data_IF_746793127081
#
_entry.id   IF_746793127081
#
_cell.length_a   1.000
_cell.length_b   1.000
_cell.length_c   1.000
_cell.angle_alpha   90.00
_cell.angle_beta   90.00
_cell.angle_gamma   90.00
#
_symmetry.space_group_name_H-M   'P 1'
#
loop_
_entity.id
_entity.type
_entity.pdbx_description
1 polymer ?
#
# COMPACT_ATOMS: atom_id res chain seq x y z
N UNK A 1 18.24 6.21 15.08
CA UNK A 1 17.28 5.13 15.06
C UNK A 1 16.34 6.16 14.78
N UNK A 2 15.68 6.72 13.43
CA UNK A 2 14.79 7.25 12.88
C UNK A 2 13.46 6.05 12.59
N UNK A 3 12.98 5.62 14.05
CA UNK A 3 11.46 5.24 12.72
C UNK A 3 11.02 6.43 12.44
N UNK A 4 10.53 6.14 10.72
CA UNK A 4 9.58 6.23 10.19
C UNK A 4 8.74 6.70 10.87
N UNK A 5 7.90 7.44 11.52
CA UNK A 5 6.76 7.66 12.31
C UNK A 5 5.80 8.41 10.92
N UNK A 6 5.71 7.63 9.84
CA UNK A 6 4.58 7.57 8.62
C UNK A 6 3.46 7.78 10.24
N UNK A 7 3.00 9.06 9.56
CA UNK A 7 1.43 9.84 10.19
C UNK A 7 0.45 8.84 10.66
N UNK A 8 0.69 8.01 11.44
CA UNK A 8 -0.55 7.43 12.29
C UNK A 8 -1.82 7.31 11.78
N UNK A 9 -1.42 6.58 10.35
CA UNK A 9 -2.60 5.74 10.11
C UNK A 9 -3.14 4.08 9.88
N UNK A 10 -2.41 3.48 10.71
CA UNK A 10 -1.68 2.12 10.97
C UNK A 10 -3.00 1.44 11.52
N UNK A 11 -3.44 1.91 12.24
CA UNK A 11 -4.77 1.23 12.92
C UNK A 11 -6.19 2.01 13.26
N UNK A 12 -6.33 2.90 12.14
CA UNK A 12 -7.58 3.70 12.31
C UNK A 12 -8.80 2.93 11.58
N UNK A 13 -9.01 1.61 10.63
CA UNK A 13 -10.35 1.56 10.09
C UNK A 13 -11.15 0.36 10.47
N UNK A 14 -10.07 -0.52 10.69
CA UNK A 14 -11.27 -2.02 11.60
C UNK A 14 -11.52 -1.70 12.82
N UNK A 15 -12.82 -1.83 12.99
CA UNK A 15 -13.77 -1.84 13.49
C UNK A 15 -13.26 -2.06 15.29
N UNK A 16 -12.68 -2.85 15.62
CA UNK A 16 -11.82 -3.08 16.73
C UNK A 16 -11.14 -1.76 17.18
N UNK A 17 -10.14 -1.67 16.31
CA UNK A 17 -9.16 -0.76 16.28
C UNK A 17 -10.22 0.90 16.59
N UNK A 18 -11.05 0.99 16.13
CA UNK A 18 -11.84 2.51 16.13
C UNK A 18 -11.99 2.73 17.29
N UNK A 19 -13.07 1.58 17.82
CA UNK A 19 -13.56 1.19 19.62
C UNK A 19 -12.63 1.33 20.28
N UNK A 20 -11.32 0.83 20.45
CA UNK A 20 -10.24 0.40 21.13
C UNK A 20 -9.24 2.00 21.16
N UNK A 21 -8.43 1.49 19.84
CA UNK A 21 -7.30 2.71 19.81
C UNK A 21 -7.81 4.01 19.98
N UNK A 22 -8.97 4.83 18.81
CA UNK A 22 -9.47 5.51 18.84
C UNK A 22 -10.41 6.56 19.61
N UNK A 23 -10.92 5.52 19.99
CA UNK A 23 -13.07 5.66 20.76
C UNK A 23 -13.34 6.80 20.11
N UNK A 24 -13.48 6.49 18.33
CA UNK A 24 -14.08 7.31 18.14
C UNK A 24 -14.89 6.22 16.71
N UNK A 25 -16.10 6.42 15.90
CA UNK A 25 -16.55 6.20 14.89
C UNK A 25 -16.38 6.26 13.70
N UNK A 26 -17.48 5.97 12.53
CA UNK A 26 -16.91 5.86 11.05
C UNK A 26 -16.40 7.49 11.13
N UNK A 27 -17.59 8.30 11.27
CA UNK A 27 -17.27 9.75 10.58
C UNK A 27 -16.22 10.27 11.57
N UNK A 28 -15.64 9.79 12.70
CA UNK A 28 -14.79 11.08 13.48
C UNK A 28 -13.17 10.47 12.64
N UNK A 29 -13.00 9.28 12.27
CA UNK A 29 -11.88 8.44 11.81
C UNK A 29 -12.02 8.73 10.24
N UNK A 30 -13.07 8.98 9.48
CA UNK A 30 -12.62 9.91 8.11
C UNK A 30 -12.45 11.00 7.93
N UNK A 31 -12.58 11.83 9.18
CA UNK A 31 -12.44 13.32 9.43
C UNK A 31 -10.92 13.34 9.78
N UNK A 32 -10.66 12.43 10.27
CA UNK A 32 -9.02 12.20 10.61
C UNK A 32 -8.03 11.86 9.29
N UNK A 33 -9.13 11.31 8.36
CA UNK A 33 -8.34 11.13 6.98
C UNK A 33 -8.45 12.43 5.97
N UNK A 34 -9.86 13.18 5.73
CA UNK A 34 -10.21 13.81 5.18
C UNK A 34 -9.11 15.31 5.86
N UNK A 35 -8.83 15.73 6.74
CA UNK A 35 -8.01 16.97 7.45
C UNK A 35 -6.64 16.83 7.36
N UNK A 36 -6.22 15.47 7.33
CA UNK A 36 -4.86 15.31 6.76
C UNK A 36 -4.78 15.20 5.19
N UNK A 37 -5.42 15.56 4.04
CA UNK A 37 -5.54 15.59 2.65
C UNK A 37 -5.30 16.77 2.82
N UNK A 38 -6.46 17.43 3.55
CA UNK A 38 -6.68 19.15 3.42
C UNK A 38 -5.48 19.75 3.56
N UNK A 39 -4.69 19.35 4.55
CA UNK A 39 -3.20 19.66 5.64
C UNK A 39 -1.98 19.50 4.31
N UNK A 40 -2.12 18.13 3.78
CA UNK A 40 -0.62 18.11 2.89
C UNK A 40 -1.54 18.99 1.49
N UNK A 41 -2.46 18.78 0.96
CA UNK A 41 -2.67 19.53 -0.20
C UNK A 41 -2.51 21.45 0.06
N UNK A 42 -3.01 21.95 1.25
CA UNK A 42 -2.62 23.44 2.07
C UNK A 42 -0.81 23.54 2.01
N UNK A 43 -0.16 22.49 2.25
CA UNK A 43 1.07 22.80 2.34
C UNK A 43 2.23 21.94 1.46
N UNK A 44 1.28 21.28 -0.20
CA UNK A 44 2.34 21.52 -1.28
C UNK A 44 2.05 22.74 -2.26
N UNK A 45 0.61 23.52 -2.13
CA UNK A 45 0.68 24.46 -2.61
C UNK A 45 1.40 26.06 -2.15
N UNK A 46 2.41 25.74 -1.31
CA UNK A 46 3.77 26.69 -0.91
C UNK A 46 4.85 26.37 -1.83
N UNK A 47 4.77 25.08 -2.52
CA UNK A 47 5.83 24.42 -3.69
C UNK A 47 5.63 24.71 -4.31
N UNK A 48 5.03 25.62 -5.03
CA UNK A 48 4.80 25.34 -6.68
C UNK A 48 5.92 25.24 -7.63
N UNK A 49 7.26 25.24 -7.50
CA UNK A 49 8.50 24.59 -8.21
C UNK A 49 8.36 23.20 -8.66
N UNK A 50 7.64 22.29 -6.99
CA UNK A 50 7.74 20.88 -7.02
C UNK A 50 6.33 20.86 -7.54
N UNK A 51 7.07 19.14 -8.75
CA UNK A 51 5.63 18.11 -8.84
C UNK A 51 5.54 17.15 -7.90
N UNK A 52 4.24 17.28 -7.08
CA UNK A 52 4.06 16.19 -6.50
C UNK A 52 3.19 15.15 -7.04
N UNK A 53 3.82 13.92 -6.45
CA UNK A 53 2.44 12.68 -6.20
C UNK A 53 1.98 12.18 -5.01
N UNK A 54 0.78 12.71 -4.65
CA UNK A 54 0.24 11.90 -3.61
C UNK A 54 -0.17 10.62 -3.36
N UNK A 55 0.00 9.87 -2.31
CA UNK A 55 -0.60 8.27 -1.94
C UNK A 55 -1.18 8.55 -0.64
N UNK A 56 -2.42 7.68 -0.93
CA UNK A 56 -2.80 7.83 0.71
C UNK A 56 -3.42 6.25 0.74
N UNK A 57 -2.60 5.30 2.05
CA UNK A 57 -3.12 4.36 2.15
C UNK A 57 -3.67 4.13 3.46
N UNK A 58 -4.91 3.13 3.13
CA UNK A 58 -5.88 2.53 4.05
C UNK A 58 -5.74 1.41 4.91
N UNK A 59 -4.35 2.25 6.03
CA UNK A 59 -3.91 0.89 6.63
C UNK A 59 -5.10 -0.30 7.12
N UNK A 60 -4.83 -1.45 7.49
CA UNK A 60 -5.64 -2.61 7.32
C UNK A 60 -6.80 -2.65 6.66
N UNK A 61 -6.58 -2.71 5.55
CA UNK A 61 -7.56 -2.24 3.90
C UNK A 61 -8.42 -4.07 4.57
N UNK A 62 -7.90 -4.83 4.09
CA UNK A 62 -8.12 -5.98 4.40
C UNK A 62 -8.68 -6.45 5.64
N UNK A 63 -8.92 -5.74 6.75
CA UNK A 63 -10.15 -6.11 7.41
C UNK A 63 -10.72 -5.05 8.08
N UNK A 64 -10.82 -4.16 7.22
CA UNK A 64 -12.20 -2.64 6.68
C UNK A 64 -13.17 -2.95 6.02
N UNK A 65 -14.62 -2.62 6.49
CA UNK A 65 -15.70 -2.93 5.52
C UNK A 65 -15.70 -2.10 4.12
N UNK A 66 -15.63 -3.19 3.01
CA UNK A 66 -15.09 -2.50 1.65
C UNK A 66 -15.84 -1.29 1.16
N UNK A 67 -17.38 -1.03 1.61
CA UNK A 67 -17.78 0.31 1.62
C UNK A 67 -17.25 1.75 1.87
N UNK A 68 -17.24 1.01 3.14
CA UNK A 68 -16.02 2.09 4.53
C UNK A 68 -15.15 2.91 3.83
N UNK A 69 -14.10 2.13 3.22
CA UNK A 69 -12.75 2.11 2.78
C UNK A 69 -13.05 2.88 1.33
N UNK A 70 -14.12 2.46 0.37
CA UNK A 70 -13.93 3.24 -0.42
C UNK A 70 -14.58 4.62 -0.70
N UNK A 71 -15.15 4.67 0.13
CA UNK A 71 -15.88 5.78 0.82
C UNK A 71 -14.85 6.71 1.32
N UNK A 72 -13.99 6.65 2.15
CA UNK A 72 -12.99 7.34 2.66
C UNK A 72 -12.01 7.65 1.39
N UNK A 73 -11.71 6.74 0.44
CA UNK A 73 -10.76 6.96 -0.48
C UNK A 73 -11.25 7.75 -1.19
N UNK A 74 -12.37 7.92 -1.72
CA UNK A 74 -12.94 8.97 -2.55
C UNK A 74 -13.05 9.88 -2.29
N UNK A 75 -13.70 10.68 -0.63
CA UNK A 75 -13.42 12.07 -0.64
C UNK A 75 -11.79 12.29 -0.52
N UNK A 76 -11.22 11.47 0.05
CA UNK A 76 -9.60 11.70 -0.20
C UNK A 76 -8.77 12.04 -1.40
N UNK A 77 -9.37 11.46 -2.49
CA UNK A 77 -9.21 11.57 -3.91
C UNK A 77 -9.82 12.66 -4.02
N UNK A 78 -11.00 12.84 -4.10
CA UNK A 78 -11.56 14.47 -3.92
C UNK A 78 -10.93 15.32 -3.90
N UNK A 79 -10.59 15.94 -2.60
CA UNK A 79 -9.38 16.18 -1.68
C UNK A 79 -8.33 16.61 -2.75
N UNK A 80 -7.65 15.77 -3.27
CA UNK A 80 -6.23 15.80 -3.57
C UNK A 80 -5.95 15.96 -5.43
N UNK A 81 -7.14 15.92 -6.13
CA UNK A 81 -7.16 15.32 -7.31
C UNK A 81 -6.56 16.46 -8.44
N UNK A 82 -7.20 17.41 -7.96
CA UNK A 82 -6.82 19.11 -8.65
C UNK A 82 -5.62 19.54 -8.28
N UNK A 83 -4.96 18.94 -7.84
CA UNK A 83 -3.64 19.36 -6.70
C UNK A 83 -2.63 18.75 -7.24
N UNK A 84 -2.63 17.61 -8.11
CA UNK A 84 -1.86 17.18 -9.29
C UNK A 84 -1.99 17.00 -10.42
N UNK A 85 -0.65 16.95 -11.21
CA UNK A 85 -1.17 16.13 -13.08
C UNK A 85 -1.51 15.14 -12.94
N UNK A 86 -0.79 13.87 -11.93
CA UNK A 86 -0.51 12.75 -12.09
C UNK A 86 -1.84 12.45 -10.93
N UNK A 87 -2.25 10.50 -11.52
CA UNK A 87 -3.25 9.93 -10.69
C UNK A 87 -2.47 10.31 -9.14
N UNK A 88 -3.65 10.21 -8.16
CA UNK A 88 -3.70 9.76 -7.04
C UNK A 88 -3.33 8.94 -6.48
N UNK A 89 -2.28 7.97 -6.32
CA UNK A 89 -2.42 6.31 -5.44
C UNK A 89 -2.97 6.43 -4.14
N UNK A 90 -3.92 5.51 -4.70
CA UNK A 90 -4.52 4.44 -3.77
C UNK A 90 -3.89 3.54 -2.94
N UNK A 91 -2.96 3.21 -2.13
CA UNK A 91 -2.55 2.00 -1.69
C UNK A 91 -3.03 1.27 -1.08
N UNK A 92 -3.55 0.01 -1.36
CA UNK A 92 -4.26 -1.10 -0.41
C UNK A 92 -3.58 -1.98 0.02
N UNK A 93 -3.38 -1.72 1.56
CA UNK A 93 -2.45 -2.93 2.15
C UNK A 93 -3.29 -3.64 2.77
N UNK A 94 -2.68 -5.40 2.59
CA UNK A 94 -2.96 -6.59 3.31
C UNK A 94 -1.86 -6.15 4.58
N UNK A 95 -2.02 -5.54 5.48
CA UNK A 95 -1.58 -5.43 6.56
C UNK A 95 -1.36 -6.29 7.01
N UNK A 96 -2.20 -7.55 7.47
CA UNK A 96 -1.86 -8.68 7.90
C UNK A 96 -2.89 -9.37 6.71
N UNK A 97 -2.19 -10.62 6.14
CA UNK A 97 -2.42 -11.01 5.81
C UNK A 97 -3.95 -12.06 6.17
N UNK A 98 -5.29 -11.37 5.98
CA UNK A 98 -6.12 -11.76 6.68
C UNK A 98 -6.90 -13.00 6.55
N UNK A 99 -7.00 -13.04 5.04
CA UNK A 99 -7.77 -14.40 4.23
C UNK A 99 -6.66 -14.88 3.25
N UNK A 100 -7.48 -16.06 2.19
CA UNK A 100 -6.61 -16.45 1.36
C UNK A 100 -6.30 -15.55 0.23
N UNK A 101 -5.20 -15.79 -0.43
CA UNK A 101 -4.18 -14.70 -1.64
C UNK A 101 -5.66 -14.24 -2.94
N UNK A 102 -6.89 -15.67 -3.08
CA UNK A 102 -7.90 -15.19 -4.04
C UNK A 102 -9.00 -13.91 -3.03
N UNK A 103 -8.71 -13.83 -1.95
CA UNK A 103 -10.18 -12.76 -1.39
C UNK A 103 -9.39 -11.67 -1.50
N UNK A 104 -8.15 -11.58 -0.80
CA UNK A 104 -7.58 -10.23 -1.41
C UNK A 104 -7.56 -9.39 -2.98
N UNK A 105 -7.35 -10.83 -3.80
CA UNK A 105 -7.94 -10.16 -5.30
C UNK A 105 -9.45 -9.76 -5.38
N UNK A 106 -10.19 -10.73 -4.70
CA UNK A 106 -11.81 -10.29 -4.73
C UNK A 106 -11.86 -8.36 -4.25
N UNK A 107 -11.30 -8.57 -3.09
CA UNK A 107 -11.55 -6.88 -2.30
C UNK A 107 -10.61 -6.20 -3.11
N UNK A 108 -10.03 -6.53 -3.97
CA UNK A 108 -9.15 -5.50 -5.38
C UNK A 108 -9.77 -5.44 -6.44
N UNK A 109 -10.39 -6.14 -6.73
CA UNK A 109 -11.53 -6.26 -8.08
C UNK A 109 -12.44 -5.67 -7.73
N UNK A 110 -13.14 -5.47 -5.95
CA UNK A 110 -14.75 -4.77 -5.76
C UNK A 110 -14.09 -3.31 -5.57
N UNK A 111 -13.01 -3.08 -5.11
CA UNK A 111 -12.47 -1.57 -5.02
C UNK A 111 -12.43 -1.08 -6.29
N UNK A 112 -11.90 -1.61 -7.29
CA UNK A 112 -11.33 -1.00 -9.02
C UNK A 112 -12.91 -0.93 -9.29
N UNK A 113 -13.96 -1.60 -9.13
CA UNK A 113 -15.36 -0.89 -9.45
C UNK A 113 -16.10 -0.21 -8.89
N UNK A 114 -15.93 0.15 -7.88
CA UNK A 114 -16.29 0.81 -6.76
C UNK A 114 -15.99 1.96 -6.33
N UNK A 115 -14.82 2.52 -6.81
CA UNK A 115 -14.22 3.55 -6.27
C UNK A 115 -14.60 4.63 -7.43
N UNK A 116 -14.98 5.50 -6.97
CA UNK A 116 -15.06 6.56 -7.67
C UNK A 116 -13.90 7.71 -8.74
N UNK A 117 -14.27 8.33 -9.80
CA UNK A 117 -12.95 9.00 -10.89
C UNK A 117 -12.13 7.88 -10.67
N UNK A 118 -12.05 6.40 -10.79
CA UNK A 118 -11.53 5.81 -11.26
C UNK A 118 -9.88 5.93 -12.06
N UNK A 119 -10.44 6.62 -12.91
CA UNK A 119 -9.34 7.28 -14.16
C UNK A 119 -8.66 8.12 -13.64
N UNK A 120 -8.88 8.86 -12.61
CA UNK A 120 -7.91 9.77 -11.55
C UNK A 120 -6.85 9.19 -10.37
N UNK A 121 -7.02 7.33 -10.17
CA UNK A 121 -6.73 6.82 -9.59
C UNK A 121 -5.70 5.61 -9.78
N UNK A 122 -4.46 5.65 -9.31
CA UNK A 122 -3.54 4.74 -9.36
C UNK A 122 -3.89 3.60 -8.07
N UNK A 123 -4.38 2.48 -8.40
CA UNK A 123 -4.74 1.61 -7.45
C UNK A 123 -3.26 0.69 -6.92
N UNK A 124 -2.68 0.42 -5.75
CA UNK A 124 -1.27 0.10 -5.51
C UNK A 124 -1.83 -1.08 -4.57
N UNK A 125 -0.78 -1.81 -4.66
CA UNK A 125 -0.90 -3.20 -3.73
C UNK A 125 0.37 -3.15 -3.28
N UNK A 126 -0.24 -3.07 -1.75
CA UNK A 126 1.08 -3.78 -0.75
C UNK A 126 0.59 -4.94 0.36
N UNK A 127 1.32 -6.12 0.03
CA UNK A 127 0.94 -6.63 0.76
C UNK A 127 1.71 -7.36 1.39
N UNK A 128 1.57 -8.05 3.00
CA UNK A 128 2.41 -8.15 3.32
C UNK A 128 2.77 -10.03 3.77
N UNK A 129 3.87 -10.55 4.41
CA UNK A 129 3.94 -11.99 3.97
C UNK A 129 3.62 -13.26 5.52
N UNK A 130 2.13 -12.53 5.72
CA UNK A 130 1.84 -13.70 7.00
C UNK A 130 1.45 -14.57 6.72
N UNK A 131 1.13 -14.89 5.67
CA UNK A 131 0.36 -16.59 5.52
C UNK A 131 1.81 -17.10 4.40
N UNK A 132 2.87 -16.51 4.00
CA UNK A 132 3.92 -16.77 3.12
C UNK A 132 3.01 -16.72 1.60
N UNK A 133 1.91 -15.79 1.30
CA UNK A 133 0.90 -16.20 0.29
C UNK A 133 1.05 -14.52 -0.38
N UNK A 134 1.76 -13.57 -0.16
CA UNK A 134 1.89 -12.37 -0.69
C UNK A 134 2.37 -12.18 -2.17
N UNK A 135 3.29 -13.19 -2.38
CA UNK A 135 3.56 -12.70 -4.00
C UNK A 135 1.83 -13.22 -4.55
N UNK A 136 1.26 -14.57 -4.63
CA UNK A 136 0.03 -14.57 -5.22
C UNK A 136 -0.55 -14.32 -4.42
N UNK A 137 -1.27 -13.13 -3.91
CA UNK A 137 -1.84 -12.35 -3.20
C UNK A 137 -2.24 -11.12 -4.65
N UNK A 138 -0.60 -10.68 -4.59
CA UNK A 138 -0.43 -10.04 -5.28
C UNK A 138 -0.46 -9.82 -6.84
N UNK A 139 -0.21 -11.27 -7.48
CA UNK A 139 -0.33 -11.86 -8.97
C UNK A 139 -2.47 -11.70 -9.11
N UNK A 140 -2.81 -12.21 -7.91
CA UNK A 140 -4.86 -11.68 -7.80
C UNK A 140 -5.18 -10.94 -8.08
N UNK A 141 -4.44 -9.73 -7.17
CA UNK A 141 -4.75 -8.33 -6.70
C UNK A 141 -4.69 -7.50 -8.34
N UNK A 142 -2.97 -7.69 -8.84
CA UNK A 142 -3.23 -7.35 -10.72
C UNK A 142 -3.64 -7.31 -11.39
N UNK A 143 -4.19 -9.12 -11.51
CA UNK A 143 -5.41 -9.32 -12.21
C UNK A 143 -6.39 -8.67 -11.94
N UNK A 144 -6.84 -8.37 -11.02
CA UNK A 144 -8.23 -7.72 -10.48
C UNK A 144 -7.90 -6.30 -11.04
N UNK A 145 -7.25 -5.72 -11.64
CA UNK A 145 -7.33 -4.48 -12.28
C UNK A 145 -6.63 -3.32 -11.08
N UNK A 146 -5.66 -3.70 -10.70
CA UNK A 146 -4.79 -2.78 -10.14
C UNK A 146 -3.29 -2.39 -10.89
N UNK A 147 -3.02 -1.19 -10.53
CA UNK A 147 -2.38 -0.75 -11.62
C UNK A 147 -0.47 -0.60 -11.37
N UNK A 148 0.07 -0.96 -10.06
CA UNK A 148 1.01 -0.60 -9.32
C UNK A 148 1.19 -1.48 -8.12
N UNK A 149 2.33 -1.86 -7.57
CA UNK A 149 2.66 -2.67 -6.41
C UNK A 149 3.88 -1.96 -5.96
N UNK A 150 3.45 -2.68 -4.40
CA UNK A 150 5.11 -1.98 -3.39
C UNK A 150 4.80 -3.32 -3.24
N UNK A 151 6.65 -3.19 -2.54
CA UNK A 151 6.76 -4.56 -2.28
C UNK A 151 8.53 -4.31 -1.74
N UNK A 152 9.19 -5.43 -1.57
CA UNK A 152 10.93 -5.49 -0.91
C UNK A 152 11.06 -6.43 -2.03
N UNK A 153 12.77 -5.84 -2.00
CA UNK A 153 13.73 -7.44 -2.43
C UNK A 153 13.68 -7.98 -2.05
N UNK A 154 13.50 -9.59 -1.62
CA UNK A 154 13.65 -10.84 -1.88
C UNK A 154 12.53 -10.71 -0.68
N UNK A 155 11.26 -10.09 -0.55
CA UNK A 155 10.41 -9.94 0.59
C UNK A 155 10.77 -9.69 1.73
N UNK A 156 12.43 -9.40 1.79
CA UNK A 156 12.66 -8.57 3.11
C UNK A 156 12.60 -7.35 3.94
N UNK A 157 11.12 -7.18 5.00
CA UNK A 157 10.19 -5.95 5.26
C UNK A 157 10.39 -6.51 6.71
N UNK A 158 9.10 -5.58 7.04
CA UNK A 158 8.82 -5.37 8.23
C UNK A 158 7.92 -6.87 9.12
N UNK A 159 8.09 -7.45 10.08
CA UNK A 159 7.57 -8.88 10.50
C UNK A 159 7.56 -9.79 9.82
N UNK A 160 6.94 -10.37 9.32
CA UNK A 160 7.19 -11.49 8.33
C UNK A 160 7.79 -10.84 6.67
N UNK A 161 8.01 -10.38 6.78
CA UNK A 161 8.02 -9.62 5.49
C UNK A 161 6.58 -8.85 4.61
N UNK A 162 7.02 -8.38 3.35
CA UNK A 162 6.31 -8.13 2.31
C UNK A 162 6.41 -9.02 1.46
N UNK A 163 5.68 -8.57 0.12
CA UNK A 163 6.06 -9.51 -1.40
C UNK A 163 6.77 -9.17 -1.67
N UNK A 164 7.95 -10.24 -2.52
CA UNK A 164 8.92 -10.35 -2.71
C UNK A 164 8.65 -9.55 -4.30
N UNK A 165 9.05 -8.59 -4.35
CA UNK A 165 9.58 -7.66 -5.48
C UNK A 165 9.81 -8.56 -7.04
N UNK A 166 11.13 -9.48 -6.57
CA UNK A 166 12.15 -10.21 -7.18
C UNK A 166 11.59 -11.30 -7.52
N UNK A 167 10.77 -11.95 -7.06
CA UNK A 167 9.78 -13.50 -7.07
C UNK A 167 8.77 -12.64 -7.95
N UNK A 168 7.96 -11.89 -7.79
CA UNK A 168 7.10 -11.63 -8.32
C UNK A 168 7.21 -10.95 -10.14
N UNK A 169 8.20 -10.29 -10.38
CA UNK A 169 8.75 -10.06 -11.57
C UNK A 169 9.00 -11.16 -12.44
N UNK A 170 10.27 -11.80 -11.82
CA UNK A 170 10.17 -13.07 -12.49
C UNK A 170 8.84 -13.99 -12.87
N UNK A 171 7.88 -14.08 -12.16
CA UNK A 171 6.93 -14.71 -12.19
C UNK A 171 6.07 -14.19 -13.69
N UNK A 172 6.24 -12.61 -13.48
CA UNK A 172 5.69 -11.93 -14.81
C UNK A 172 6.43 -12.27 -15.64
N UNK A 173 7.11 -12.23 -15.68
CA UNK A 173 8.35 -12.01 -17.08
C UNK A 173 8.03 -13.99 -17.43
N UNK A 174 7.95 -14.77 -16.83
CA UNK A 174 7.56 -16.35 -17.13
C UNK A 174 6.32 -16.54 -17.89
N UNK A 175 5.71 -15.13 -17.39
CA UNK A 175 4.13 -15.42 -18.36
C UNK A 175 3.72 -14.44 -19.47
N UNK A 176 5.16 -13.77 -20.04
CA UNK A 176 5.91 -13.02 -20.96
C UNK A 176 5.04 -11.80 -21.17
N UNK A 177 4.95 -10.60 -19.58
CA UNK A 177 4.51 -9.45 -19.18
C UNK A 177 6.23 -8.70 -18.25
N UNK A 178 6.64 -8.25 -19.77
CA UNK A 178 7.42 -7.12 -19.18
C UNK A 178 7.35 -6.22 -17.47
N UNK A 179 7.99 -6.58 -16.26
CA UNK A 179 8.05 -5.95 -15.68
C UNK A 179 8.56 -4.67 -15.54
N UNK A 180 9.57 -4.04 -16.32
CA UNK A 180 10.25 -3.10 -16.75
C UNK A 180 11.03 -2.59 -15.53
N UNK A 181 11.72 -4.09 -15.00
CA UNK A 181 12.79 -4.05 -13.65
C UNK A 181 13.38 -5.20 -14.28
N UNK A 182 15.15 -4.49 -13.96
CA UNK A 182 16.36 -5.02 -14.46
C UNK A 182 16.74 -5.73 -13.28
N UNK A 183 17.06 -7.19 -12.96
CA UNK A 183 16.78 -7.92 -12.96
C UNK A 183 18.61 -9.22 -13.17
N UNK A 184 19.11 -8.51 -14.31
CA UNK A 184 20.39 -8.93 -14.96
C UNK A 184 21.15 -9.67 -13.94
N UNK A 185 21.62 -8.47 -12.42
CA UNK A 185 22.76 -8.42 -11.50
C UNK A 185 22.26 -9.08 -10.73
N UNK A 186 21.19 -9.89 -10.76
CA UNK A 186 19.97 -9.87 -9.17
C UNK A 186 21.47 -10.75 -8.04
N UNK A 187 22.38 -11.08 -8.09
CA UNK A 187 23.52 -12.04 -7.24
C UNK A 187 23.76 -10.87 -6.79
N UNK A 188 24.51 -9.61 -7.57
CA UNK A 188 24.71 -8.70 -6.96
C UNK A 188 24.07 -7.59 -6.20
N UNK A 189 22.95 -7.34 -6.02
CA UNK A 189 21.53 -6.79 -5.62
C UNK A 189 21.22 -7.46 -4.15
N UNK A 190 21.18 -9.22 -4.36
CA UNK A 190 21.11 -10.11 -3.10
C UNK A 190 22.38 -9.88 -2.28
N UNK A 191 24.14 -9.56 -2.80
CA UNK A 191 24.64 -9.22 -1.98
C UNK A 191 24.45 -8.02 -1.27
N UNK A 192 23.79 -7.00 -1.87
CA UNK A 192 24.68 -5.61 -1.39
C UNK A 192 23.10 -6.00 -0.29
N UNK A 193 21.74 -6.56 -0.10
CA UNK A 193 20.96 -6.16 1.00
C UNK A 193 21.47 -7.18 1.88
N UNK A 194 22.16 -8.53 1.63
CA UNK A 194 22.45 -9.02 2.60
C UNK A 194 23.55 -8.54 3.68
N UNK A 195 24.60 -6.94 2.67
CA UNK A 195 25.05 -6.22 3.58
C UNK A 195 24.56 -5.37 4.70
N UNK A 196 23.96 -5.20 4.17
CA UNK A 196 23.18 -3.52 4.59
C UNK A 196 21.86 -4.13 5.90
N UNK A 197 21.72 -5.37 5.79
CA UNK A 197 20.37 -5.74 6.56
C UNK A 197 21.32 -6.28 7.66
N UNK A 198 20.67 -5.70 9.11
CA UNK A 198 21.43 -6.32 10.31
C UNK A 198 21.08 -7.48 10.72
N UNK A 199 22.18 -8.09 10.78
CA UNK A 199 22.57 -9.54 11.40
C UNK A 199 21.98 -9.50 12.42
N UNK A 200 21.45 -10.81 12.76
CA UNK A 200 21.30 -11.06 14.07
C UNK A 200 21.95 -10.94 15.43
N UNK A 201 23.55 -10.90 15.12
CA UNK A 201 24.76 -10.67 15.54
C UNK A 201 24.88 -9.47 16.03
N UNK A 202 24.06 -8.78 15.30
CA UNK A 202 24.95 -7.22 15.32
C UNK A 202 23.39 -6.49 15.96
N UNK A 203 22.58 -7.09 16.50
CA UNK A 203 21.41 -6.65 17.38
C UNK A 203 22.35 -6.65 19.26
N UNK A 204 22.75 -5.94 19.84
CA UNK A 204 22.85 -5.93 21.02
C UNK A 204 21.95 -6.96 22.15
N UNK A 205 22.43 -7.51 22.74
CA UNK A 205 21.26 -8.68 23.45
C UNK A 205 20.98 -7.86 25.12
#
# INVERSE_FOLDING_TARGET
>A
SGMSRGLGDVYKRQTLQRKVVFNSDKDGVKEIATNGAHLIKQLSEKFKDTEWLFEYSPESFTGTELEYAAEVCDEVVDILKESTSEKVIINLPATVEMSTANIYGDQIEWMNENLKNREKISISLHPHNDRGTAVAATEFGLMAGADRVEGTLFGNGERTGNVDIVTLALNMFSQGIDPKLDFSQVNHIMRCLLYTSPSPRDIPL
#
